data_IF_019662058534
#
_entry.id   IF_019662058534
#
_cell.length_a   1.000
_cell.length_b   1.000
_cell.length_c   1.000
_cell.angle_alpha   90.00
_cell.angle_beta   90.00
_cell.angle_gamma   90.00
#
_symmetry.space_group_name_H-M   'P 1'
#
loop_
_entity.id
_entity.type
_entity.pdbx_description
1 polymer ?
#
# COMPACT_ATOMS: atom_id res chain seq x y z
N UNK A 1 -8.35 15.67 8.86
CA UNK A 1 -7.98 14.53 8.41
C UNK A 1 -6.82 13.30 8.57
N UNK A 2 -5.65 14.12 8.91
CA UNK A 2 -4.35 14.11 9.76
C UNK A 2 -4.78 12.72 10.96
N UNK A 3 -5.42 13.04 11.88
CA UNK A 3 -5.70 12.66 13.02
C UNK A 3 -6.38 10.70 12.69
N UNK A 4 -7.78 10.83 11.45
CA UNK A 4 -7.91 9.85 11.28
C UNK A 4 -6.99 8.36 10.80
N UNK A 5 -5.95 8.66 10.17
CA UNK A 5 -4.91 8.44 9.74
C UNK A 5 -3.83 7.58 11.04
N UNK A 6 -3.71 8.94 11.73
CA UNK A 6 -2.81 8.13 12.97
C UNK A 6 -4.16 7.85 13.99
N UNK A 7 -5.22 7.34 14.13
CA UNK A 7 -5.88 6.77 14.69
C UNK A 7 -6.02 5.25 14.19
N UNK A 8 -6.46 5.25 12.96
CA UNK A 8 -6.04 3.92 12.07
C UNK A 8 -4.91 3.07 12.30
N UNK A 9 -3.66 4.04 12.31
CA UNK A 9 -2.46 3.25 12.65
C UNK A 9 -1.86 2.86 14.32
N UNK A 10 -2.91 3.35 15.19
CA UNK A 10 -2.66 2.74 16.17
C UNK A 10 -3.07 1.11 16.65
N UNK A 11 -4.28 1.10 15.62
CA UNK A 11 -4.90 -0.11 15.76
C UNK A 11 -3.56 -1.05 15.62
N UNK A 12 -3.50 -2.68 16.48
CA UNK A 12 -2.22 -3.18 16.12
C UNK A 12 -2.18 -4.02 14.75
N UNK A 13 -1.21 -4.17 14.22
CA UNK A 13 -1.11 -4.72 12.70
C UNK A 13 -1.36 -4.03 11.64
N UNK A 14 -1.83 -2.31 12.22
CA UNK A 14 -2.14 -2.06 10.59
C UNK A 14 -0.82 -1.14 10.17
N UNK A 15 -0.21 -1.59 9.23
CA UNK A 15 0.87 -0.71 8.36
C UNK A 15 0.91 0.02 7.56
N UNK A 16 -0.38 0.37 6.75
CA UNK A 16 -0.54 1.88 6.16
C UNK A 16 -2.19 1.94 6.44
N UNK A 17 -2.02 3.13 6.07
CA UNK A 17 -3.45 3.77 6.49
C UNK A 17 -3.78 5.28 5.17
N UNK A 18 -4.72 5.85 4.84
CA UNK A 18 -4.98 6.80 4.19
C UNK A 18 -6.45 7.32 4.27
N UNK A 19 -6.70 8.37 4.16
CA UNK A 19 -8.28 9.61 4.51
C UNK A 19 -8.84 10.21 3.19
N UNK A 20 -9.67 9.95 2.60
CA UNK A 20 -10.28 10.92 2.01
C UNK A 20 -11.47 12.46 2.75
N UNK A 21 -11.23 13.37 2.20
CA UNK A 21 -11.87 14.22 2.66
C UNK A 21 -13.26 13.88 1.25
N UNK A 22 -14.43 14.25 2.06
CA UNK A 22 -15.80 14.61 1.38
C UNK A 22 -16.31 13.39 0.35
N UNK A 23 -15.68 11.86 1.04
CA UNK A 23 -15.57 11.11 0.05
C UNK A 23 -16.98 10.28 -0.50
N UNK A 24 -17.93 10.74 0.56
CA UNK A 24 -19.53 10.81 -0.28
C UNK A 24 -20.52 12.47 -0.12
N UNK A 25 -19.08 13.37 0.09
CA UNK A 25 -19.89 14.62 -0.08
C UNK A 25 -19.61 15.03 1.31
N UNK A 26 -19.79 16.24 1.55
CA UNK A 26 -19.43 17.07 2.91
C UNK A 26 -20.01 16.50 4.21
N UNK A 27 -18.90 16.55 4.92
CA UNK A 27 -19.49 16.00 6.28
C UNK A 27 -19.02 14.22 6.81
N UNK A 28 -18.47 13.75 5.27
CA UNK A 28 -17.97 12.05 5.24
C UNK A 28 -16.27 12.19 4.90
N UNK A 29 -15.94 10.98 5.25
CA UNK A 29 -14.71 10.62 5.48
C UNK A 29 -14.58 9.43 4.69
N UNK A 30 -13.57 9.23 3.70
CA UNK A 30 -13.56 7.63 3.28
C UNK A 30 -12.22 7.45 3.89
N UNK A 31 -11.93 6.14 4.37
CA UNK A 31 -10.67 5.55 5.14
C UNK A 31 -10.03 3.80 4.73
N UNK A 32 -8.94 4.37 4.00
CA UNK A 32 -8.63 2.69 3.86
C UNK A 32 -7.32 2.36 4.81
N UNK A 33 -7.33 1.59 4.71
CA UNK A 33 -5.70 0.77 5.93
C UNK A 33 -5.31 -0.67 4.90
N UNK A 34 -4.32 -1.06 5.36
CA UNK A 34 -3.84 -2.38 5.11
C UNK A 34 -2.50 -3.15 6.07
N UNK A 35 -2.82 -4.61 6.10
CA UNK A 35 -1.86 -5.17 7.02
C UNK A 35 -0.73 -5.90 6.31
N UNK A 36 0.31 -5.43 5.93
CA UNK A 36 1.34 -5.69 4.94
C UNK A 36 2.50 -7.50 5.72
N UNK A 37 1.74 -7.28 6.98
CA UNK A 37 2.25 -8.35 7.46
C UNK A 37 1.44 -9.47 7.48
N UNK A 38 0.13 -9.26 6.79
CA UNK A 38 -0.38 -10.35 6.89
C UNK A 38 -0.75 -11.43 5.35
N UNK A 39 -0.80 -12.12 4.72
CA UNK A 39 -0.95 -13.51 3.94
C UNK A 39 -2.03 -12.20 3.03
N UNK A 40 -3.34 -12.12 3.51
CA UNK A 40 -4.19 -11.05 2.71
C UNK A 40 -4.12 -9.85 3.86
N UNK A 41 -3.12 -8.68 3.01
CA UNK A 41 -3.23 -7.10 3.49
C UNK A 41 -4.66 -6.55 3.38
N UNK A 42 -5.63 -7.07 3.29
CA UNK A 42 -6.55 -5.77 2.69
C UNK A 42 -7.99 -6.68 3.84
N UNK A 43 -8.12 -5.63 4.62
CA UNK A 43 -9.25 -5.48 6.48
C UNK A 43 -10.08 -6.93 5.56
N UNK A 44 -10.54 -7.59 6.44
CA UNK A 44 -11.80 -8.42 6.87
C UNK A 44 -12.62 -7.64 7.15
N UNK A 45 -14.11 -8.21 7.24
CA UNK A 45 -15.32 -7.71 7.79
C UNK A 45 -15.16 -7.27 9.36
N UNK A 46 -14.33 -8.56 9.94
CA UNK A 46 -13.92 -8.38 11.63
C UNK A 46 -13.42 -7.32 11.66
N UNK A 47 -12.17 -7.26 10.73
CA UNK A 47 -11.74 -5.45 11.02
C UNK A 47 -11.99 -4.15 10.85
N UNK A 48 -12.85 -4.27 9.75
CA UNK A 48 -13.53 -3.31 9.65
C UNK A 48 -14.42 -3.03 10.94
N UNK A 49 -15.35 -3.85 11.48
CA UNK A 49 -16.11 -3.73 12.87
C UNK A 49 -15.32 -3.93 13.81
N UNK A 50 -13.82 -3.68 14.27
CA UNK A 50 -12.85 -3.58 15.37
C UNK A 50 -12.44 -2.00 14.79
N UNK A 51 -12.41 -1.78 13.47
CA UNK A 51 -12.02 -0.03 13.63
C UNK A 51 -13.22 0.91 13.39
N UNK A 52 -14.02 0.05 13.41
CA UNK A 52 -15.26 0.90 13.65
C UNK A 52 -15.69 1.62 15.18
N UNK A 53 -15.37 0.90 15.58
CA UNK A 53 -15.25 0.79 17.17
C UNK A 53 -14.39 1.33 17.94
N UNK A 54 -13.01 1.24 17.36
CA UNK A 54 -12.31 2.09 17.61
C UNK A 54 -11.96 3.63 17.24
N UNK A 55 -12.14 3.91 16.00
CA UNK A 55 -12.78 5.05 15.87
C UNK A 55 -14.33 5.82 16.63
N UNK A 56 -14.93 5.36 16.90
CA UNK A 56 -16.25 5.55 17.77
C UNK A 56 -16.04 5.91 19.00
N UNK A 57 -15.18 5.32 19.85
CA UNK A 57 -14.39 5.68 21.17
C UNK A 57 -13.76 4.98 21.56
N UNK A 58 -11.93 5.57 21.83
CA UNK A 58 -11.07 4.53 22.45
C UNK A 58 -10.35 5.63 23.13
N UNK A 59 -9.45 5.06 24.38
CA UNK A 59 -8.42 5.36 24.91
C UNK A 59 -7.00 5.32 24.26
N UNK A 60 -6.72 6.78 24.57
CA UNK A 60 -5.59 7.58 23.45
C UNK A 60 -4.41 7.05 24.32
N UNK A 61 -3.66 5.75 23.79
CA UNK A 61 -2.46 4.98 24.06
C UNK A 61 -1.67 5.87 25.30
N UNK A 62 -0.99 7.30 24.90
CA UNK A 62 0.08 7.78 25.58
C UNK A 62 -0.91 8.32 26.89
N UNK A 63 -1.79 8.88 27.00
CA UNK A 63 -2.94 10.03 27.72
C UNK A 63 -3.69 9.18 28.36
N UNK A 64 -4.19 8.18 28.41
CA UNK A 64 -5.35 7.66 28.66
C UNK A 64 -6.96 8.14 28.49
N UNK A 65 -6.97 9.36 27.85
CA UNK A 65 -8.13 10.10 27.62
C UNK A 65 -8.92 9.56 26.82
N UNK A 66 -10.48 9.71 26.49
CA UNK A 66 -11.04 9.05 25.82
C UNK A 66 -11.33 9.93 24.34
N UNK A 67 -10.71 9.48 23.13
CA UNK A 67 -10.71 10.22 22.40
C UNK A 67 -11.94 8.90 21.12
N UNK A 68 -12.36 10.27 20.11
CA UNK A 68 -13.30 9.57 19.26
C UNK A 68 -13.34 9.91 18.18
N UNK A 69 -14.12 9.81 17.39
CA UNK A 69 -14.67 10.76 15.60
C UNK A 69 -15.36 11.92 16.46
N UNK A 70 -15.25 12.75 15.95
CA UNK A 70 -16.44 14.00 16.13
C UNK A 70 -17.65 13.85 15.82
N UNK A 71 -18.93 14.50 16.49
CA UNK A 71 -20.39 14.11 15.91
C UNK A 71 -20.37 14.85 14.84
N UNK A 72 -21.15 14.48 14.33
CA UNK A 72 -21.78 14.75 12.59
C UNK A 72 -20.61 14.26 11.41
N UNK A 73 -19.76 13.42 11.60
CA UNK A 73 -18.38 13.11 10.83
C UNK A 73 -18.81 11.33 10.44
N UNK A 74 -18.86 11.45 9.54
CA UNK A 74 -19.50 10.33 9.14
C UNK A 74 -18.61 9.53 8.17
N UNK A 75 -17.82 8.52 8.86
CA UNK A 75 -16.58 7.35 8.34
C UNK A 75 -17.33 6.30 7.80
N UNK A 76 -16.39 6.15 6.33
CA UNK A 76 -17.06 5.45 5.20
C UNK A 76 -15.40 4.33 5.24
N UNK A 77 -15.27 2.87 5.67
CA UNK A 77 -14.14 2.44 5.26
C UNK A 77 -14.39 1.97 3.58
N UNK A 78 -13.26 2.36 3.05
CA UNK A 78 -12.95 2.10 1.46
C UNK A 78 -12.20 0.42 1.79
N UNK A 79 -13.16 -0.02 0.58
CA UNK A 79 -12.20 -1.08 0.35
C UNK A 79 -11.07 -1.04 -0.67
N UNK A 80 -9.41 -1.21 -0.17
CA UNK A 80 -9.17 -1.14 -1.40
C UNK A 80 -9.28 -2.03 -2.32
N UNK A 81 -9.05 -2.13 -3.52
CA UNK A 81 -9.00 -3.13 -4.69
C UNK A 81 -7.52 -3.35 -5.26
N UNK A 82 -7.32 -4.33 -5.01
CA UNK A 82 -5.41 -4.70 -5.63
C UNK A 82 -4.96 -4.87 -7.03
N UNK A 83 -4.48 -3.76 -7.38
CA UNK A 83 -4.01 -4.20 -9.16
C UNK A 83 -3.02 -4.79 -9.51
N UNK A 84 -3.13 -5.75 -9.54
CA UNK A 84 -1.48 -6.65 -9.72
C UNK A 84 -0.57 -6.03 -11.34
N UNK A 85 0.13 -6.07 -10.83
CA UNK A 85 1.11 -6.00 -12.21
C UNK A 85 2.00 -6.67 -12.20
N UNK A 86 2.14 -7.71 -13.21
CA UNK A 86 2.99 -9.10 -13.70
C UNK A 86 4.55 -8.06 -14.94
N UNK A 87 5.20 -8.24 -13.97
CA UNK A 87 6.42 -8.35 -14.85
C UNK A 87 7.44 -9.08 -15.01
N UNK A 88 8.36 -8.87 -16.52
CA UNK A 88 9.62 -9.91 -16.76
C UNK A 88 10.50 -8.99 -16.50
N UNK A 89 11.82 -9.41 -15.96
CA UNK A 89 12.95 -9.23 -15.57
C UNK A 89 13.90 -9.75 -16.20
N UNK A 90 15.14 -9.63 -16.95
CA UNK A 90 16.36 -10.14 -17.03
C UNK A 90 17.73 -9.58 -16.77
N UNK A 91 18.66 -10.19 -15.88
CA UNK A 91 19.59 -9.57 -15.59
C UNK A 91 21.05 -9.87 -15.55
N UNK A 92 21.63 -9.05 -15.81
CA UNK A 92 23.09 -9.44 -15.78
C UNK A 92 24.30 -9.09 -15.16
N UNK A 93 24.53 -9.77 -13.80
CA UNK A 93 24.32 -11.49 -13.95
C UNK A 93 23.10 -11.90 -13.54
N UNK A 94 22.86 -12.67 -13.95
CA UNK A 94 21.53 -13.66 -13.07
C UNK A 94 22.03 -14.28 -12.22
N UNK A 95 21.72 -13.70 -10.85
CA UNK A 95 22.00 -15.08 -9.64
C UNK A 95 20.52 -14.97 -8.56
N UNK A 96 20.82 -16.18 -7.66
CA UNK A 96 19.69 -16.16 -6.98
C UNK A 96 19.42 -14.55 -6.25
N UNK A 97 21.02 -14.24 -5.78
CA UNK A 97 21.14 -13.30 -4.71
C UNK A 97 20.81 -12.07 -5.32
N UNK A 98 20.85 -11.55 -7.00
CA UNK A 98 20.38 -10.39 -7.51
C UNK A 98 18.50 -10.15 -7.85
N UNK A 99 18.41 -11.75 -7.43
CA UNK A 99 16.82 -12.01 -8.25
C UNK A 99 16.23 -10.69 -6.69
N UNK A 100 16.93 -12.00 -5.38
CA UNK A 100 16.67 -11.49 -3.99
C UNK A 100 16.69 -10.33 -4.32
N UNK A 101 17.43 -9.65 -3.81
CA UNK A 101 18.04 -8.03 -4.24
C UNK A 101 17.06 -7.38 -4.77
N UNK A 102 16.59 -7.82 -6.11
CA UNK A 102 15.91 -7.00 -7.42
C UNK A 102 13.96 -7.16 -6.36
N UNK A 103 14.28 -8.06 -5.94
CA UNK A 103 12.66 -8.24 -5.69
C UNK A 103 12.44 -7.48 -3.96
N UNK A 104 13.84 -7.33 -3.38
CA UNK A 104 13.56 -6.48 -2.12
C UNK A 104 13.44 -4.94 -2.53
N UNK A 105 14.04 -4.90 -3.42
CA UNK A 105 13.59 -3.07 -4.23
C UNK A 105 12.55 -3.24 -4.19
N UNK A 106 11.79 -4.07 -5.55
CA UNK A 106 10.32 -3.73 -5.95
C UNK A 106 9.80 -3.87 -4.90
N UNK A 107 10.01 -4.72 -3.65
CA UNK A 107 8.78 -4.97 -2.50
C UNK A 107 8.99 -3.19 -1.51
N UNK A 108 9.97 -2.76 -1.57
CA UNK A 108 10.18 -1.28 -1.00
C UNK A 108 9.85 -0.43 -1.82
N UNK A 109 9.35 -0.11 -3.36
CA UNK A 109 9.20 0.60 -3.92
C UNK A 109 7.17 0.07 -3.41
N UNK A 110 6.49 -0.69 -3.87
CA UNK A 110 5.47 -1.09 -3.65
C UNK A 110 5.11 -0.57 -2.43
N UNK A 111 5.75 -0.59 -1.22
CA UNK A 111 4.97 0.13 0.01
C UNK A 111 5.00 1.51 -0.26
N UNK A 112 5.46 2.29 -0.91
CA UNK A 112 5.37 3.43 -1.06
C UNK A 112 4.43 4.20 -1.84
N UNK A 113 3.90 3.31 -2.32
CA UNK A 113 2.62 3.78 -3.31
C UNK A 113 1.35 3.75 -2.71
N UNK A 114 0.39 4.96 -3.00
CA UNK A 114 -0.81 4.65 -2.36
C UNK A 114 -2.06 4.53 -3.25
N UNK A 115 -3.35 4.28 -2.48
CA UNK A 115 -4.29 3.95 -4.08
C UNK A 115 -4.55 5.11 -4.83
N UNK A 116 -4.78 4.94 -5.77
CA UNK A 116 -4.92 6.11 -6.68
C UNK A 116 -3.78 6.81 -7.56
N UNK A 117 -2.62 5.91 -7.32
CA UNK A 117 -1.77 6.24 -7.97
C UNK A 117 -1.12 5.72 -9.07
N UNK A 118 0.01 6.59 -9.84
CA UNK A 118 0.42 6.14 -10.93
C UNK A 118 1.61 5.09 -10.44
N UNK A 119 1.99 3.71 -10.68
CA UNK A 119 3.27 3.62 -10.94
C UNK A 119 4.04 3.73 -12.14
N UNK A 120 4.53 4.78 -12.44
CA UNK A 120 5.76 4.83 -13.42
C UNK A 120 7.00 4.09 -13.90
N UNK A 121 6.75 3.28 -14.94
CA UNK A 121 7.80 2.73 -15.42
C UNK A 121 9.53 3.30 -15.44
N UNK A 122 9.48 4.33 -15.08
CA UNK A 122 10.99 4.96 -14.29
C UNK A 122 11.00 4.68 -13.04
N UNK A 123 10.50 4.24 -12.10
CA UNK A 123 10.41 3.86 -10.98
C UNK A 123 10.58 2.46 -10.91
N UNK A 124 9.84 1.68 -11.70
CA UNK A 124 10.60 0.39 -11.89
C UNK A 124 11.91 0.02 -12.45
N UNK A 125 12.24 0.90 -13.04
CA UNK A 125 13.82 0.76 -13.35
C UNK A 125 14.81 1.06 -12.46
N UNK A 126 14.27 2.45 -12.17
CA UNK A 126 15.33 2.95 -10.98
C UNK A 126 15.39 1.89 -9.92
N UNK A 127 14.26 1.51 -9.63
CA UNK A 127 14.32 0.02 -8.18
C UNK A 127 15.43 -1.02 -8.72
N UNK A 128 15.11 -1.20 -10.06
CA UNK A 128 16.16 -2.50 -10.16
C UNK A 128 17.50 -2.31 -10.44
N UNK A 129 17.72 -0.84 -11.38
CA UNK A 129 18.85 -0.34 -11.79
C UNK A 129 19.59 0.16 -10.46
N UNK A 130 19.36 0.67 -9.40
CA UNK A 130 19.86 0.92 -8.24
C UNK A 130 20.46 -0.38 -7.17
N UNK A 131 20.74 -1.85 -7.62
CA UNK A 131 20.32 -2.89 -7.02
C UNK A 131 21.98 -3.45 -7.81
N UNK A 132 22.75 -3.52 -6.63
CA UNK A 132 23.95 -3.62 -6.74
C UNK A 132 24.52 -5.21 -6.80
N UNK A 133 25.33 -5.35 -7.70
CA UNK A 133 25.52 -6.75 -7.99
C UNK A 133 25.10 -7.13 -9.50
N UNK A 134 24.29 -5.75 -9.89
CA UNK A 134 23.60 -5.98 -11.67
C UNK A 134 24.72 -5.11 -12.40
N UNK A 135 24.86 -5.51 -13.54
CA UNK A 135 25.64 -4.83 -14.71
C UNK A 135 25.03 -3.97 -15.53
N UNK A 136 23.55 -4.62 -16.16
CA UNK A 136 22.48 -4.33 -16.87
C UNK A 136 21.23 -5.09 -16.24
N UNK A 137 20.34 -4.68 -16.91
CA UNK A 137 18.86 -5.61 -16.89
C UNK A 137 18.00 -5.17 -18.14
N UNK A 138 17.20 -6.15 -18.52
CA UNK A 138 16.24 -5.49 -19.30
C UNK A 138 14.42 -5.95 -18.60
N UNK A 139 14.00 -4.93 -18.91
CA UNK A 139 12.38 -4.95 -17.77
C UNK A 139 11.08 -4.75 -19.47
N UNK A 140 10.90 -5.75 -19.47
CA UNK A 140 9.33 -6.13 -19.88
C UNK A 140 8.35 -5.50 -19.45
N UNK A 141 8.29 -3.99 -19.56
CA UNK A 141 7.14 -3.11 -19.35
C UNK A 141 7.17 -1.83 -20.04
N UNK A 142 6.66 -1.37 -21.11
CA UNK A 142 6.21 0.23 -21.95
C UNK A 142 6.18 0.91 -21.12
N UNK A 143 5.02 1.09 -20.67
CA UNK A 143 4.10 2.37 -19.82
C UNK A 143 3.93 2.10 -18.62
N UNK A 144 3.46 3.52 -17.77
CA UNK A 144 3.08 3.47 -16.51
C UNK A 144 1.36 3.13 -16.37
N UNK A 145 1.32 2.15 -15.13
CA UNK A 145 0.48 1.34 -14.73
C UNK A 145 -0.14 2.89 -14.00
N UNK A 146 -1.50 3.03 -14.53
CA UNK A 146 -2.61 3.97 -13.89
C UNK A 146 -3.54 2.61 -12.43
N UNK A 147 -4.37 3.90 -11.52
CA UNK A 147 -4.94 2.86 -10.63
C UNK A 147 -6.29 3.95 -10.44
N UNK A 148 -7.37 3.35 -10.42
CA UNK A 148 -8.45 4.14 -9.87
C UNK A 148 -8.50 4.81 -8.24
N UNK A 149 -8.90 5.40 -7.77
CA UNK A 149 -8.85 6.12 -6.18
C UNK A 149 -8.37 5.21 -5.14
N UNK A 150 -9.88 4.03 -5.32
CA UNK A 150 -9.70 2.92 -4.57
C UNK A 150 -8.72 1.94 -4.98
N UNK A 151 -7.99 2.13 -6.03
CA UNK A 151 -6.82 0.80 -6.52
C UNK A 151 -5.88 1.28 -5.88
N UNK A 152 -4.93 0.18 -5.58
CA UNK A 152 -3.99 0.12 -5.01
C UNK A 152 -3.02 -0.75 -5.81
N UNK A 153 -1.82 -0.24 -7.14
CA UNK A 153 -0.88 -1.21 -7.74
C UNK A 153 -0.07 -1.81 -6.45
N UNK A 154 0.31 -3.23 -6.98
CA UNK A 154 0.87 -4.17 -6.31
C UNK A 154 1.92 -5.03 -7.16
N UNK A 155 2.81 -5.14 -7.08
CA UNK A 155 4.08 -5.61 -8.36
C UNK A 155 4.00 -7.66 -7.82
N UNK A 156 2.94 -7.95 -8.82
CA UNK A 156 2.84 -9.46 -8.70
C UNK A 156 4.41 -10.53 -8.91
N UNK A 157 4.02 -11.51 -9.63
CA UNK A 157 5.00 -12.39 -9.60
C UNK A 157 5.73 -11.63 -10.39
N UNK A 158 7.17 -11.56 -10.29
CA UNK A 158 8.52 -11.33 -11.52
C UNK A 158 8.88 -12.83 -12.48
N UNK A 159 8.74 -12.47 -13.22
CA UNK A 159 9.13 -13.61 -14.64
C UNK A 159 10.33 -13.07 -14.91
N UNK A 160 11.90 -13.96 -14.47
CA UNK A 160 13.12 -14.26 -15.00
C UNK A 160 12.79 -15.13 -16.00
N UNK A 161 13.55 -13.50 -16.79
CA UNK A 161 13.87 -14.02 -18.26
C UNK A 161 15.07 -14.79 -18.43
N UNK A 162 15.82 -15.68 -19.10
CA UNK A 162 16.97 -16.13 -19.17
C UNK A 162 17.56 -15.76 -20.66
N UNK A 163 18.87 -15.94 -20.52
CA UNK A 163 19.63 -15.15 -21.79
C UNK A 163 19.12 -16.05 -22.87
#
# INVERSE_FOLDING_TARGET
>A
MHDYVIWVREVPGVSRAWAWDAWHGPGTVGLAWLYDDRENIVPTREDLKTMEQYLFCHKHPATGVMVGKPGGIEVWPVQVRLKKVSISIRLTPDSLANRSAVRANLTALQKTLAPGQTLPVSSLRTAIGMTSGITDYFLNIGEDTTSDVDELITIGEVTWLTA
#
